data_IF_796282424708
#
_entry.id   IF_796282424708
#
_cell.length_a   1.000
_cell.length_b   1.000
_cell.length_c   1.000
_cell.angle_alpha   90.00
_cell.angle_beta   90.00
_cell.angle_gamma   90.00
#
_symmetry.space_group_name_H-M   'P 1'
#
loop_
_entity.id
_entity.type
_entity.pdbx_description
1 polymer ?
#
# COMPACT_ATOMS: atom_id res chain seq x y z
N UNK A 1 -6.52 -29.32 -1.72
CA UNK A 1 -7.05 -28.11 -1.90
C UNK A 1 -7.53 -26.99 -1.69
N UNK A 2 -7.29 -27.16 -0.16
CA UNK A 2 -8.46 -26.04 0.61
C UNK A 2 -6.94 -25.05 1.29
N UNK A 3 -5.96 -25.81 1.62
CA UNK A 3 -5.24 -24.72 2.10
C UNK A 3 -4.91 -23.21 1.87
N UNK A 4 -5.03 -23.36 0.11
CA UNK A 4 -4.65 -21.97 -0.19
C UNK A 4 -5.63 -21.29 -0.39
N UNK A 5 -6.93 -21.28 -0.08
CA UNK A 5 -8.04 -20.44 0.12
C UNK A 5 -7.69 -19.71 1.19
N UNK A 6 -7.30 -20.01 2.25
CA UNK A 6 -6.82 -18.92 3.39
C UNK A 6 -5.20 -18.42 4.00
N UNK A 7 -4.60 -18.83 2.61
CA UNK A 7 -3.10 -18.65 2.72
C UNK A 7 -2.70 -17.23 2.52
N UNK A 8 -2.30 -16.43 3.92
CA UNK A 8 -2.00 -15.04 3.33
C UNK A 8 -0.74 -14.56 3.24
N UNK A 9 -0.25 -13.80 1.94
CA UNK A 9 1.05 -13.81 2.05
C UNK A 9 1.71 -12.42 2.38
N UNK A 10 2.48 -12.03 3.18
CA UNK A 10 2.80 -10.69 3.37
C UNK A 10 4.38 -10.73 2.74
N UNK A 11 4.18 -9.09 1.52
CA UNK A 11 5.10 -9.03 0.69
C UNK A 11 5.43 -7.45 1.12
N UNK A 12 6.80 -7.49 0.82
CA UNK A 12 7.64 -6.27 0.86
C UNK A 12 6.92 -5.60 -0.36
N UNK A 13 6.73 -3.67 -0.40
CA UNK A 13 6.64 -2.86 -1.16
C UNK A 13 8.63 -2.74 -1.78
N UNK A 14 8.71 -3.41 -2.76
CA UNK A 14 9.32 -3.02 -3.44
C UNK A 14 9.90 -2.80 -4.77
N UNK A 15 8.71 -2.23 -5.72
CA UNK A 15 9.21 -1.34 -6.88
C UNK A 15 7.77 -0.90 -6.95
N UNK A 16 7.75 0.44 -7.79
CA UNK A 16 7.10 1.46 -8.05
C UNK A 16 5.45 0.59 -8.10
N UNK A 17 5.10 -0.37 -9.01
CA UNK A 17 3.61 -1.17 -8.88
C UNK A 17 3.26 -1.46 -7.38
N UNK A 18 4.17 -1.91 -6.42
CA UNK A 18 3.94 -2.53 -5.38
C UNK A 18 3.56 -1.51 -4.55
N UNK A 19 4.42 0.23 -4.59
CA UNK A 19 3.81 1.21 -3.97
C UNK A 19 2.57 1.98 -4.69
N UNK A 20 2.40 1.65 -5.83
CA UNK A 20 0.80 2.25 -6.34
C UNK A 20 -0.45 1.11 -5.69
N UNK A 21 -0.36 -0.15 -5.84
CA UNK A 21 -0.83 -1.65 -5.11
C UNK A 21 -1.01 -0.66 -3.52
N UNK A 22 0.28 -0.27 -2.80
CA UNK A 22 0.37 0.13 -1.50
C UNK A 22 -1.16 1.27 -1.23
N UNK A 23 -0.76 2.43 -2.13
CA UNK A 23 -1.12 3.76 -1.60
C UNK A 23 -2.78 3.62 -2.02
N UNK A 24 -2.72 2.60 -3.10
CA UNK A 24 -4.67 2.34 -3.86
C UNK A 24 -5.15 1.62 -2.80
N UNK A 25 -4.65 1.02 -1.63
CA UNK A 25 -5.56 -0.09 -1.10
C UNK A 25 -6.27 0.56 0.05
N UNK A 26 -6.25 1.40 0.55
CA UNK A 26 -6.97 2.09 1.76
C UNK A 26 -8.68 2.60 0.47
N UNK A 27 -8.70 2.97 -0.50
CA UNK A 27 -9.79 3.29 -1.48
C UNK A 27 -10.64 1.59 -1.66
N UNK A 28 -9.71 0.69 -1.87
CA UNK A 28 -10.14 -0.94 -1.88
C UNK A 28 -11.15 -1.13 -0.78
N UNK A 29 -10.80 -0.63 0.39
CA UNK A 29 -11.50 -0.90 1.60
C UNK A 29 -12.77 -0.17 2.12
N UNK A 30 -13.12 1.33 1.66
CA UNK A 30 -13.98 2.07 2.07
C UNK A 30 -14.64 2.86 0.71
N UNK A 31 -15.23 1.42 0.02
CA UNK A 31 -15.54 2.23 -1.66
C UNK A 31 -16.91 2.31 -1.08
N UNK A 32 -17.96 2.41 -0.21
CA UNK A 32 -19.35 2.89 -0.02
C UNK A 32 -19.28 3.74 0.96
N UNK A 33 -18.13 4.14 1.64
CA UNK A 33 -18.42 4.97 2.74
C UNK A 33 -18.12 6.52 2.38
N UNK A 34 -19.52 7.02 2.65
CA UNK A 34 -19.57 8.84 1.79
C UNK A 34 -18.90 9.72 2.31
N UNK A 35 -18.00 9.25 3.41
CA UNK A 35 -17.09 10.54 3.98
C UNK A 35 -15.62 9.80 3.52
N UNK A 36 -15.40 8.96 2.90
CA UNK A 36 -14.08 8.72 2.47
C UNK A 36 -14.00 9.85 1.55
N UNK A 37 -12.58 10.73 1.81
CA UNK A 37 -11.74 11.20 0.96
C UNK A 37 -10.54 11.24 0.38
N UNK A 38 -10.34 10.41 -0.65
CA UNK A 38 -9.00 9.50 -1.38
C UNK A 38 -7.94 10.50 -1.24
N UNK A 39 -6.97 10.59 -0.69
CA UNK A 39 -5.79 11.01 -0.87
C UNK A 39 -5.26 11.31 -2.41
N UNK A 40 -4.72 11.96 -2.55
CA UNK A 40 -3.70 12.69 -3.91
C UNK A 40 -2.71 11.60 -4.42
N UNK A 41 -2.53 10.86 -5.42
CA UNK A 41 -1.44 10.33 -5.55
C UNK A 41 -0.38 10.40 -5.72
N UNK A 42 -0.27 11.82 -6.08
CA UNK A 42 1.12 12.70 -6.31
C UNK A 42 1.47 12.93 -4.73
N UNK A 43 0.78 13.54 -4.14
CA UNK A 43 0.99 13.27 -2.64
C UNK A 43 1.59 12.54 -2.05
N UNK A 44 0.93 11.60 -2.11
CA UNK A 44 1.69 10.32 -1.26
C UNK A 44 2.84 9.33 -2.04
N UNK A 45 3.15 9.74 -3.22
CA UNK A 45 4.39 8.79 -3.95
C UNK A 45 5.35 10.31 -3.41
N UNK A 46 4.98 11.46 -3.54
CA UNK A 46 6.14 12.43 -3.04
C UNK A 46 6.88 11.81 -1.76
N UNK A 47 5.42 12.10 -0.43
CA UNK A 47 5.68 11.55 1.05
C UNK A 47 6.52 10.24 1.04
N UNK A 48 6.24 9.16 0.07
CA UNK A 48 6.71 8.05 0.51
C UNK A 48 7.72 7.88 -0.59
N UNK A 49 8.64 9.20 -1.13
CA UNK A 49 9.73 8.92 -1.67
C UNK A 49 10.94 9.53 -1.37
N UNK A 50 12.30 9.60 -1.58
CA UNK A 50 13.50 10.23 -1.45
C UNK A 50 13.10 11.96 -1.14
N UNK A 51 12.17 12.65 -1.98
CA UNK A 51 11.80 13.92 -1.76
C UNK A 51 11.30 14.03 -0.30
N UNK A 52 10.54 13.19 0.71
CA UNK A 52 10.36 13.14 2.06
C UNK A 52 11.42 14.16 2.80
N UNK A 53 11.23 15.06 3.29
CA UNK A 53 12.48 15.67 4.62
C UNK A 53 12.79 15.05 5.39
N UNK A 54 11.77 13.97 5.75
CA UNK A 54 12.22 12.84 6.48
C UNK A 54 12.80 11.44 6.50
N UNK A 55 13.16 11.35 5.09
CA UNK A 55 14.05 10.13 4.28
C UNK A 55 15.33 9.74 5.13
N UNK A 56 16.50 11.25 5.59
CA UNK A 56 17.84 10.86 5.71
C UNK A 56 17.83 10.99 7.33
N UNK A 57 16.15 10.55 8.08
CA UNK A 57 16.03 10.83 9.48
C UNK A 57 15.39 9.33 9.73
N UNK A 58 14.83 8.55 8.64
CA UNK A 58 13.84 7.59 9.13
C UNK A 58 14.30 6.49 8.25
N UNK A 59 14.36 4.83 8.49
CA UNK A 59 14.26 3.70 8.03
C UNK A 59 12.47 3.56 7.91
N UNK A 60 12.17 3.31 6.87
CA UNK A 60 10.81 2.56 6.63
C UNK A 60 10.57 1.27 5.79
N UNK A 61 9.57 0.53 5.98
CA UNK A 61 9.61 -0.20 4.76
C UNK A 61 7.79 -0.61 4.85
N UNK A 62 7.10 -0.26 3.51
CA UNK A 62 6.17 -0.55 3.64
C UNK A 62 6.05 -2.31 2.68
N UNK A 63 4.34 -2.64 3.91
CA UNK A 63 3.83 -4.12 3.59
C UNK A 63 2.73 -4.34 3.07
N UNK A 64 2.05 -5.84 2.38
CA UNK A 64 1.16 -5.44 1.98
C UNK A 64 0.93 -6.99 1.80
N UNK A 65 -0.39 -7.02 2.63
CA UNK A 65 -0.77 -8.61 2.37
C UNK A 65 -1.59 -8.97 1.72
N UNK A 66 -1.34 -10.05 1.15
CA UNK A 66 -2.42 -10.51 -0.08
C UNK A 66 -2.77 -11.84 0.02
N UNK A 67 -4.12 -12.27 -0.22
CA UNK A 67 -4.96 -13.70 -0.17
C UNK A 67 -5.28 -13.76 -1.71
N UNK A 68 -4.38 -14.84 -2.05
CA UNK A 68 -4.53 -15.11 -3.40
C UNK A 68 -3.88 -14.58 -4.66
N UNK A 69 -2.96 -13.48 -4.02
CA UNK A 69 -2.80 -12.85 -5.22
C UNK A 69 -2.85 -11.38 -5.22
N UNK A 70 -3.89 -11.08 -4.53
CA UNK A 70 -4.35 -9.48 -3.70
C UNK A 70 -4.69 -8.89 -2.77
#
# INVERSE_FOLDING_TARGET
>A
MECDLLMIKIEKVINKNDLKAFIAFPSSLYPDDPNWIPPLFIERNEHLSAKNPGTDHIIWQAWVAKKRGR
#
